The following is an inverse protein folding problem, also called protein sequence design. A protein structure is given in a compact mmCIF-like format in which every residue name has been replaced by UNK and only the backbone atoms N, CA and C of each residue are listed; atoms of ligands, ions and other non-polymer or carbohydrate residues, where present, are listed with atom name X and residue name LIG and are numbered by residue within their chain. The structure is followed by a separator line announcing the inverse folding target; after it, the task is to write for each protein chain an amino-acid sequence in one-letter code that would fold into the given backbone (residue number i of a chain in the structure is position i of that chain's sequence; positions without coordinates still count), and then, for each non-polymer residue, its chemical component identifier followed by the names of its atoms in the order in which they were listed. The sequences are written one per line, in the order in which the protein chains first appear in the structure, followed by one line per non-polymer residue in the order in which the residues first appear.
data_IF_378928014516
#
_entry.id   IF_378928014516
#
_cell.length_a   1.000
_cell.length_b   1.000
_cell.length_c   1.000
_cell.angle_alpha   90.00
_cell.angle_beta   90.00
_cell.angle_gamma   90.00
#
_symmetry.space_group_name_H-M   'P 1'
#
loop_
_entity.id
_entity.type
_entity.pdbx_description
1 polymer ?
#
# COMPACT_ATOMS: atom_id res chain seq x y z
N UNK A 1 -1.95 2.17 8.00
CA UNK A 1 -1.08 3.34 8.06
C UNK A 1 -0.59 3.84 6.50
N UNK A 2 -0.85 5.21 6.35
CA UNK A 2 -0.55 5.68 5.24
C UNK A 2 0.77 6.70 5.31
N UNK A 3 1.93 6.34 4.85
CA UNK A 3 3.42 7.03 4.48
C UNK A 3 3.72 7.53 3.19
N UNK A 4 4.24 9.02 3.30
CA UNK A 4 4.45 10.15 2.36
C UNK A 4 5.61 10.03 2.69
N UNK A 5 6.71 10.10 1.48
CA UNK A 5 7.86 10.75 1.60
C UNK A 5 8.37 11.43 0.36
N UNK A 6 8.46 12.52 0.92
CA UNK A 6 8.46 13.97 -0.11
C UNK A 6 9.77 13.75 -0.45
N UNK A 7 11.21 13.70 0.10
CA UNK A 7 12.37 13.61 0.28
C UNK A 7 13.41 13.02 1.43
N UNK A 8 14.48 12.86 1.05
CA UNK A 8 15.15 12.61 2.79
C UNK A 8 15.42 13.62 3.52
N UNK A 9 14.60 14.46 4.14
CA UNK A 9 14.35 15.28 4.92
C UNK A 9 13.27 15.20 5.00
N UNK A 10 12.01 15.21 4.61
CA UNK A 10 10.16 15.44 4.19
C UNK A 10 9.75 14.26 4.68
N UNK A 11 8.79 13.65 5.53
CA UNK A 11 8.06 12.64 6.06
C UNK A 11 6.82 12.92 6.44
N UNK A 12 5.73 12.24 5.88
CA UNK A 12 4.36 12.32 6.69
C UNK A 12 3.86 11.02 6.86
N UNK A 13 3.05 10.71 7.77
CA UNK A 13 2.60 9.73 7.71
C UNK A 13 1.26 9.93 8.75
N UNK A 14 -0.12 9.27 8.42
CA UNK A 14 -1.05 8.96 9.31
C UNK A 14 -1.39 8.17 10.39
N UNK A 15 -1.32 8.53 11.66
CA UNK A 15 -1.15 8.22 13.02
C UNK A 15 -2.15 8.38 13.76
N UNK A 16 -2.62 7.71 15.18
CA UNK A 16 -3.59 7.92 16.11
C UNK A 16 -2.66 8.84 17.15
N UNK A 17 -3.66 9.67 17.55
CA UNK A 17 -3.20 10.53 18.69
C UNK A 17 -3.70 9.68 20.12
N UNK A 18 -2.34 10.13 20.92
CA UNK A 18 -2.41 9.12 22.28
C UNK A 18 -3.46 9.47 23.11
N UNK A 19 -4.36 10.22 23.24
CA UNK A 19 -4.64 10.87 24.04
C UNK A 19 -6.15 10.36 23.58
N UNK A 20 -6.99 10.78 22.33
CA UNK A 20 -8.11 10.20 22.03
C UNK A 20 -8.26 9.54 20.91
N UNK A 21 -6.87 8.79 20.28
CA UNK A 21 -7.18 8.03 19.41
C UNK A 21 -7.85 8.63 17.67
N UNK A 22 -7.55 9.94 18.06
CA UNK A 22 -7.61 10.50 16.68
C UNK A 22 -6.93 10.52 15.59
N UNK A 23 -7.55 10.05 14.16
CA UNK A 23 -6.64 10.31 13.31
C UNK A 23 -6.16 11.62 13.10
N UNK A 24 -4.36 11.43 12.94
CA UNK A 24 -3.85 12.98 12.45
C UNK A 24 -2.68 12.51 11.49
N UNK A 25 -2.58 14.03 10.77
CA UNK A 25 -0.77 13.85 9.95
C UNK A 25 -0.15 14.28 11.13
N UNK A 26 1.14 13.34 11.07
CA UNK A 26 2.46 13.75 11.56
C UNK A 26 3.20 14.11 10.27
N UNK A 27 4.26 15.00 10.88
CA UNK A 27 5.59 15.24 9.27
C UNK A 27 6.36 16.01 10.13
N UNK A 28 7.64 15.25 9.31
CA UNK A 28 9.27 15.53 10.00
C UNK A 28 10.10 16.26 8.95
N UNK A 29 10.59 17.34 9.31
CA UNK A 29 11.60 18.16 7.98
C UNK A 29 13.07 17.90 8.17
N UNK A 30 13.15 17.23 9.41
CA UNK A 30 14.58 17.10 10.00
C UNK A 30 15.09 15.28 9.50
N UNK A 31 14.45 14.52 8.65
CA UNK A 31 14.90 12.62 8.64
C UNK A 31 14.50 12.12 9.40
N UNK A 32 13.57 12.61 10.69
CA UNK A 32 12.53 11.74 11.66
C UNK A 32 13.05 12.27 13.16
N UNK A 33 14.10 13.59 13.04
CA UNK A 33 14.72 13.80 14.47
C UNK A 33 13.71 13.96 15.47
N UNK A 34 12.70 15.29 14.47
CA UNK A 34 11.82 16.11 15.50
C UNK A 34 10.51 15.84 14.39
N UNK A 35 9.19 15.65 15.22
CA UNK A 35 7.97 15.57 14.50
C UNK A 35 7.42 16.53 14.91
N UNK A 36 5.97 17.12 13.94
CA UNK A 36 5.19 18.16 14.40
C UNK A 36 3.81 17.53 13.54
N UNK A 37 2.82 17.47 14.82
CA UNK A 37 1.17 17.23 14.01
C UNK A 37 1.03 17.97 13.19
N UNK A 38 -0.23 17.99 12.51
CA UNK A 38 -1.14 18.46 11.61
C UNK A 38 -2.34 17.73 11.68
N UNK A 39 -3.12 18.20 12.14
CA UNK A 39 -4.15 17.33 12.44
C UNK A 39 -5.35 17.39 11.17
N UNK A 40 -5.55 19.20 10.92
CA UNK A 40 -6.15 19.71 10.20
C UNK A 40 -5.80 19.44 8.61
N UNK A 41 -4.61 18.17 8.41
CA UNK A 41 -4.68 17.78 7.28
C UNK A 41 -4.67 16.27 6.65
N UNK A 42 -5.25 15.63 8.14
CA UNK A 42 -5.33 14.59 8.42
C UNK A 42 -6.59 14.08 7.05
N UNK A 43 -7.64 15.13 7.08
CA UNK A 43 -8.86 15.03 6.14
C UNK A 43 -8.94 14.94 4.14
N UNK A 44 -7.50 15.35 4.43
CA UNK A 44 -6.89 15.41 2.37
C UNK A 44 -5.91 14.11 2.34
N UNK A 45 -6.50 13.22 3.10
CA UNK A 45 -4.97 11.60 3.18
C UNK A 45 -5.63 10.50 2.76
N UNK A 46 -5.40 9.51 2.44
CA UNK A 46 -6.27 8.19 2.09
C UNK A 46 -5.73 7.46 3.46
N UNK A 47 -6.43 7.42 4.17
CA UNK A 47 -6.32 5.91 5.47
C UNK A 47 -7.44 5.30 5.81
N UNK A 48 -6.90 4.38 6.59
CA UNK A 48 -8.14 2.99 7.14
C UNK A 48 -7.89 3.34 8.68
N UNK A 49 -8.99 3.42 9.22
CA UNK A 49 -8.92 3.81 10.94
C UNK A 49 -9.28 1.98 11.34
N UNK A 50 -8.70 1.74 11.83
CA UNK A 50 -8.29 0.41 12.74
C UNK A 50 -10.03 0.22 13.51
N UNK A 51 -10.40 0.92 13.83
CA UNK A 51 -11.85 1.74 14.33
C UNK A 51 -13.00 1.04 13.77
N UNK A 52 -12.58 0.99 12.07
CA UNK A 52 -13.95 0.69 11.41
C UNK A 52 -13.29 0.34 9.92
N UNK A 53 -12.37 -0.63 10.26
CA UNK A 53 -11.47 -1.15 9.62
C UNK A 53 -12.06 -1.86 7.43
N UNK A 54 -13.44 -2.03 7.57
CA UNK A 54 -14.46 -1.97 5.88
C UNK A 54 -14.17 -0.64 5.38
N UNK A 55 -14.08 0.99 6.28
CA UNK A 55 -14.07 1.98 5.89
C UNK A 55 -12.82 2.48 5.32
N UNK A 56 -12.09 3.35 4.40
CA UNK A 56 -11.62 4.16 3.44
C UNK A 56 -11.52 5.59 4.10
N UNK A 57 -11.30 6.45 4.57
CA UNK A 57 -10.80 7.57 4.64
C UNK A 57 -10.23 8.08 2.96
N UNK A 58 -10.89 8.51 2.09
CA UNK A 58 -9.96 9.72 0.70
C UNK A 58 -10.75 11.33 1.54
N UNK A 59 -9.48 11.41 0.08
CA UNK A 59 -9.43 12.98 0.26
C UNK A 59 -11.18 13.84 -0.12
N UNK A 60 -12.48 13.14 -0.51
CA UNK A 60 -13.62 13.29 -0.32
C UNK A 60 -14.87 13.16 0.54
N UNK A 61 -13.97 12.14 1.73
CA UNK A 61 -14.54 11.85 2.96
C UNK A 61 -14.50 10.46 3.34
N UNK A 62 -15.02 10.14 4.03
CA UNK A 62 -15.07 8.51 4.42
C UNK A 62 -16.24 7.72 3.10
N UNK A 63 -15.54 6.17 2.75
CA UNK A 63 -16.39 5.47 2.29
C UNK A 63 -16.61 4.02 2.10
N UNK A 64 -16.95 2.88 2.20
CA UNK A 64 -17.39 1.52 2.54
C UNK A 64 -16.17 0.93 1.39
N UNK A 65 -15.57 0.55 1.86
CA UNK A 65 -14.54 -0.15 1.00
C UNK A 65 -15.56 -1.71 0.47
N UNK A 66 -15.56 -2.36 -0.46
CA UNK A 66 -16.34 -3.67 -0.95
C UNK A 66 -14.96 -4.81 -0.87
N UNK A 67 -15.11 -4.60 0.62
CA UNK A 67 -14.36 -6.01 1.49
C UNK A 67 -15.09 -5.87 3.15
N UNK A 68 -14.82 -6.78 3.84
CA UNK A 68 -15.20 -7.52 4.79
C UNK A 68 -14.40 -6.52 6.19
N UNK A 69 -12.91 -6.08 5.24
CA UNK A 69 -12.27 -5.66 6.27
C UNK A 69 -10.90 -4.77 5.40
N UNK A 70 -10.53 -4.34 5.30
CA UNK A 70 -9.17 -3.75 4.35
C UNK A 70 -7.84 -3.87 6.08
N UNK A 71 -7.04 -4.77 4.98
CA UNK A 71 -5.70 -5.05 5.32
C UNK A 71 -4.50 -4.31 5.18
N UNK A 72 -4.46 -3.21 4.09
CA UNK A 72 -3.72 -2.02 3.79
C UNK A 72 -4.43 -1.67 2.43
N UNK A 73 -3.60 0.13 2.05
CA UNK A 73 -4.30 0.48 1.02
C UNK A 73 -3.03 0.93 0.50
N UNK A 74 -3.40 1.25 -0.79
CA UNK A 74 -2.26 2.15 -1.73
C UNK A 74 -2.65 2.96 -2.66
N UNK A 75 -2.55 4.68 -1.94
CA UNK A 75 -2.88 5.63 -2.91
C UNK A 75 -1.93 5.31 -3.85
N UNK A 76 -2.69 6.29 -4.83
CA UNK A 76 -1.32 6.35 -6.38
C UNK A 76 -1.73 8.46 -6.61
N UNK A 77 -2.72 9.05 -6.50
CA UNK A 77 -3.27 10.08 -6.02
C UNK A 77 -4.41 10.46 -5.54
N UNK A 78 -5.13 11.70 -5.48
CA UNK A 78 -6.39 12.31 -4.81
C UNK A 78 -7.67 11.35 -5.22
N UNK A 79 -7.48 11.17 -5.83
CA UNK A 79 -8.58 10.15 -7.18
C UNK A 79 -8.42 8.40 -7.23
N UNK A 80 -7.09 8.55 -6.95
CA UNK A 80 -6.97 6.84 -7.56
C UNK A 80 -6.24 6.13 -6.55
N UNK A 81 -7.00 4.90 -5.99
CA UNK A 81 -6.60 3.97 -5.08
C UNK A 81 -6.67 2.57 -5.42
N UNK A 82 -6.19 1.99 -4.54
CA UNK A 82 -6.08 0.05 -4.34
C UNK A 82 -6.51 -0.23 -3.00
N UNK A 83 -7.02 -1.11 -2.67
CA UNK A 83 -7.16 -1.46 -1.55
C UNK A 83 -7.30 -2.87 -1.51
N UNK A 84 -6.17 -3.60 -0.36
CA UNK A 84 -6.00 -4.89 0.00
C UNK A 84 -6.98 -5.48 0.57
N UNK A 85 -7.71 -6.21 0.13
CA UNK A 85 -8.74 -6.69 1.79
C UNK A 85 -8.01 -7.99 2.39
N UNK A 86 -8.43 -8.23 3.43
CA UNK A 86 -7.99 -9.12 4.60
C UNK A 86 -8.63 -10.75 3.75
N UNK A 87 -8.78 -11.13 2.60
CA UNK A 87 -9.26 -12.07 2.06
C UNK A 87 -8.55 -12.44 0.64
N UNK A 88 -7.38 -11.25 0.91
CA UNK A 88 -6.17 -11.12 -0.58
C UNK A 88 -7.01 -10.78 -1.91
N UNK A 89 -8.05 -10.54 -1.73
CA UNK A 89 -8.85 -9.91 -2.93
C UNK A 89 -8.27 -7.80 -2.84
N UNK A 90 -8.20 -7.61 -4.13
CA UNK A 90 -8.08 -6.35 -4.71
C UNK A 90 -8.79 -5.57 -5.33
N UNK A 91 -8.89 -4.06 -4.81
CA UNK A 91 -10.45 -3.50 -5.18
C UNK A 91 -9.67 -2.46 -5.98
N UNK A 92 -9.47 -1.52 -6.48
CA UNK A 92 -9.67 -0.25 -7.49
C UNK A 92 -10.48 0.41 -7.17
N UNK A 93 -10.08 2.26 -7.04
CA UNK A 93 -10.48 3.13 -7.68
C UNK A 93 -10.11 4.42 -8.19
N UNK A 94 -10.84 4.74 -9.27
CA UNK A 94 -10.65 6.11 -9.60
C UNK A 94 -11.03 7.30 -9.94
N UNK A 95 -11.41 7.38 -8.66
CA UNK A 95 -13.00 8.26 -7.91
C UNK A 95 -13.25 8.66 -6.84
N UNK A 96 -11.99 8.79 -6.37
CA UNK A 96 -11.98 8.76 -4.93
C UNK A 96 -13.01 7.90 -4.18
N UNK A 97 -13.15 6.59 -4.54
CA UNK A 97 -13.92 5.77 -3.54
C UNK A 97 -15.53 6.03 -3.98
N UNK A 98 -15.54 6.37 -5.17
CA UNK A 98 -16.97 7.03 -5.33
C UNK A 98 -17.93 5.59 -5.73
N UNK A 99 -17.03 4.74 -6.80
CA UNK A 99 -17.10 3.48 -7.29
C UNK A 99 -15.58 2.75 -7.15
N UNK A 100 -15.72 1.22 -7.62
CA UNK A 100 -14.73 0.48 -6.93
C UNK A 100 -14.94 -0.60 -8.28
N UNK A 101 -13.86 -1.14 -8.96
CA UNK A 101 -13.68 -1.90 -9.66
C UNK A 101 -14.37 -3.44 -9.04
N UNK A 102 -14.67 -4.75 -9.98
CA UNK A 102 -15.07 -5.91 -9.26
C UNK A 102 -13.63 -6.34 -8.52
N UNK A 103 -13.61 -7.01 -7.61
CA UNK A 103 -12.92 -8.06 -6.64
C UNK A 103 -11.77 -8.66 -7.39
N UNK A 104 -10.61 -8.01 -7.16
CA UNK A 104 -9.55 -9.57 -8.05
C UNK A 104 -8.67 -10.18 -6.97
N UNK A 105 -9.10 -11.41 -7.12
CA UNK A 105 -8.29 -12.41 -6.14
C UNK A 105 -6.87 -12.45 -6.72
N UNK A 106 -6.35 -11.88 -5.18
CA UNK A 106 -4.68 -12.53 -5.89
C UNK A 106 -4.33 -12.86 -4.32
N UNK A 107 -4.49 -14.27 -4.45
CA UNK A 107 -4.30 -15.61 -3.33
C UNK A 107 -2.82 -15.23 -2.97
N UNK A 108 -2.43 -15.36 -1.45
CA UNK A 108 -1.06 -14.81 -0.78
C UNK A 108 -0.71 -13.54 -0.95
N UNK A 109 -1.55 -12.60 -1.43
CA UNK A 109 -1.10 -11.09 -1.28
C UNK A 109 -0.81 -10.41 -0.06
N UNK A 110 0.01 -9.88 0.05
CA UNK A 110 0.85 -9.74 1.83
C UNK A 110 1.28 -8.03 1.97
N UNK A 111 1.29 -7.60 0.18
CA UNK A 111 1.24 -5.87 0.48
C UNK A 111 1.19 -5.63 -0.87
N UNK A 112 0.70 -3.91 -1.08
CA UNK A 112 0.49 -3.57 -2.16
C UNK A 112 1.25 -2.28 -2.29
N UNK A 113 1.47 -1.72 -3.36
CA UNK A 113 2.15 -0.67 -3.48
C UNK A 113 1.54 0.16 -4.55
N UNK A 114 1.66 1.45 -4.95
CA UNK A 114 1.11 2.38 -6.06
C UNK A 114 2.13 2.47 -6.96
N UNK A 115 1.98 2.31 -8.56
CA UNK A 115 3.39 2.83 -9.43
C UNK A 115 2.66 3.52 -10.40
N UNK A 116 3.30 3.75 -10.97
CA UNK A 116 2.99 4.41 -12.65
C UNK A 116 2.08 3.96 -13.50
N UNK A 117 1.70 2.85 -13.56
CA UNK A 117 1.67 1.89 -14.55
C UNK A 117 0.22 0.90 -14.22
N UNK A 118 -0.42 1.49 -12.22
CA UNK A 118 -0.98 1.34 -11.77
C UNK A 118 -0.68 0.49 -10.28
N UNK A 119 -0.63 -0.87 -9.37
CA UNK A 119 -0.27 -1.30 -8.78
C UNK A 119 0.47 -2.64 -8.54
N UNK A 120 1.67 -2.89 -7.90
CA UNK A 120 2.12 -3.94 -7.54
C UNK A 120 1.84 -4.35 -6.41
N UNK A 121 1.70 -5.78 -6.13
CA UNK A 121 1.02 -6.38 -4.74
C UNK A 121 2.17 -7.70 -4.86
N UNK A 122 2.93 -7.59 -3.69
CA UNK A 122 3.47 -8.53 -3.15
C UNK A 122 3.13 -9.68 -2.62
N UNK A 123 3.18 -11.24 -3.42
CA UNK A 123 2.11 -12.23 -3.40
C UNK A 123 3.38 -13.00 -2.34
N UNK A 124 2.51 -13.48 -1.16
CA UNK A 124 3.65 -14.66 -0.34
C UNK A 124 3.66 -16.23 -0.74
N UNK A 125 4.85 -16.94 -1.00
CA UNK A 125 5.08 -18.14 -1.42
C UNK A 125 3.77 -18.27 -2.41
N UNK A 126 3.92 -17.61 -3.96
CA UNK A 126 3.13 -18.42 -4.82
C UNK A 126 3.72 -19.51 -5.44
N UNK A 127 2.89 -20.63 -6.34
CA UNK A 127 3.05 -21.88 -6.71
C UNK A 127 4.63 -21.62 -7.23
N UNK A 128 5.61 -22.43 -6.65
CA UNK A 128 6.69 -22.62 -7.63
C UNK A 128 7.88 -21.41 -6.72
N UNK A 129 7.26 -20.53 -5.91
CA UNK A 129 8.08 -19.46 -5.24
C UNK A 129 8.39 -20.00 -3.57
N UNK A 130 9.05 -20.18 -2.91
CA UNK A 130 9.43 -19.46 -1.65
C UNK A 130 10.14 -18.33 -0.95
N UNK A 131 9.08 -17.48 -1.04
CA UNK A 131 9.29 -15.41 -0.67
C UNK A 131 8.10 -15.35 -0.89
N UNK A 132 8.93 -14.08 -1.96
CA UNK A 132 8.03 -13.18 -2.52
C UNK A 132 7.89 -13.39 -3.75
N UNK A 133 7.00 -12.78 -4.95
CA UNK A 133 7.00 -12.76 -6.07
C UNK A 133 5.61 -11.11 -6.22
N UNK A 134 5.94 -10.80 -7.60
CA UNK A 134 5.16 -9.25 -8.02
C UNK A 134 3.99 -10.04 -8.57
N UNK A 135 2.79 -9.37 -8.49
CA UNK A 135 1.86 -9.66 -9.51
C UNK A 135 1.46 -7.63 -9.73
N UNK A 136 1.04 -7.56 -10.62
CA UNK A 136 0.52 -6.11 -11.66
C UNK A 136 -1.12 -6.40 -11.33
N UNK A 137 -1.71 -5.10 -10.88
CA UNK A 137 -2.97 -4.65 -11.11
C UNK A 137 -3.04 -3.61 -11.61
N UNK A 138 -3.79 -3.31 -12.43
CA UNK A 138 -3.85 -2.43 -13.43
C UNK A 138 -4.96 -1.18 -12.67
N UNK A 139 -5.20 0.00 -12.80
CA UNK A 139 -6.43 0.46 -12.45
C UNK A 139 -7.69 0.65 -12.55
N UNK A 140 -8.05 -0.42 -13.68
CA UNK A 140 -9.36 -0.94 -13.66
C UNK A 140 -9.68 -2.14 -13.12
N UNK A 141 -8.61 -2.93 -12.08
CA UNK A 141 -8.41 -4.39 -11.29
C UNK A 141 -8.33 -5.01 -12.21
N UNK A 142 -7.65 -5.14 -13.27
CA UNK A 142 -7.20 -6.29 -14.33
C UNK A 142 -5.90 -6.92 -13.54
N UNK A 143 -5.75 -8.23 -13.20
CA UNK A 143 -4.56 -8.87 -12.88
C UNK A 143 -3.80 -8.96 -13.91
N UNK A 144 -2.42 -8.80 -13.94
CA UNK A 144 -1.71 -9.10 -14.53
C UNK A 144 -0.88 -10.87 -14.42
N UNK A 145 -1.14 -11.79 -14.93
CA UNK A 145 -0.76 -13.26 -14.96
C UNK A 145 0.73 -13.44 -15.39
N UNK A 146 1.48 -12.55 -15.29
CA UNK A 146 2.84 -12.60 -16.14
C UNK A 146 3.80 -13.33 -15.16
N UNK A 147 4.24 -13.84 -14.87
CA UNK A 147 5.04 -15.06 -13.91
C UNK A 147 6.33 -13.90 -13.65
N UNK A 148 6.53 -13.26 -12.25
CA UNK A 148 7.31 -12.68 -11.94
C UNK A 148 8.65 -13.03 -11.52
N UNK A 149 10.14 -13.29 -11.53
CA UNK A 149 11.08 -13.55 -10.71
C UNK A 149 10.98 -13.66 -8.71
N UNK A 150 11.06 -14.73 -8.31
CA UNK A 150 10.99 -14.75 -7.15
C UNK A 150 11.84 -14.64 -5.92
N UNK A 151 11.86 -13.40 -5.20
CA UNK A 151 12.73 -13.62 -3.77
C UNK A 151 12.87 -13.91 -2.90
N UNK A 152 13.46 -15.17 -3.10
CA UNK A 152 13.63 -16.00 -1.68
C UNK A 152 14.01 -15.30 -0.37
N UNK A 153 12.69 -15.80 0.16
CA UNK A 153 12.88 -15.34 1.76
C UNK A 153 11.72 -16.44 2.73
N UNK A 154 12.11 -16.25 3.68
CA UNK A 154 10.93 -17.36 4.81
C UNK A 154 10.37 -15.68 5.61
N UNK A 155 8.95 -16.16 5.06
CA UNK A 155 8.59 -14.96 5.40
C UNK A 155 6.98 -14.97 6.28
N UNK A 156 6.84 -14.80 7.30
CA UNK A 156 5.58 -14.57 8.32
C UNK A 156 4.26 -13.87 7.57
N UNK A 157 3.30 -13.79 8.53
CA UNK A 157 2.08 -12.64 8.00
C UNK A 157 2.59 -11.60 8.92
N UNK A 158 2.20 -10.37 8.22
CA UNK A 158 2.95 -8.99 8.08
C UNK A 158 3.90 -8.73 8.05
N UNK A 159 5.14 -9.51 7.90
CA UNK A 159 6.76 -9.32 7.77
C UNK A 159 7.04 -9.13 6.34
N UNK A 160 5.82 -8.17 5.22
CA UNK A 160 5.97 -8.41 4.00
C UNK A 160 5.35 -6.69 3.78
N UNK A 161 6.58 -5.95 3.07
CA UNK A 161 5.93 -4.46 2.93
C UNK A 161 6.52 -4.05 1.48
N UNK A 162 6.17 -3.14 0.50
CA UNK A 162 6.76 -2.98 -0.68
C UNK A 162 6.43 -1.70 -0.84
N UNK A 163 7.24 -0.82 -1.30
CA UNK A 163 7.32 0.62 -1.65
C UNK A 163 7.71 0.96 -3.25
N UNK A 164 7.04 1.64 -3.59
CA UNK A 164 7.50 2.24 -5.10
C UNK A 164 7.79 4.20 -4.95
N UNK A 165 8.22 4.07 -6.07
CA UNK A 165 8.46 5.47 -6.18
C UNK A 165 8.24 5.91 -7.90
N UNK A 166 7.87 7.31 -7.91
CA UNK A 166 7.58 8.20 -9.84
C UNK A 166 8.28 7.93 -10.69
N UNK A 167 9.88 6.92 -9.82
CA UNK A 167 10.55 6.77 -11.17
C UNK A 167 10.69 5.71 -11.41
N UNK A 168 9.74 4.42 -10.81
CA UNK A 168 9.86 2.68 -11.10
C UNK A 168 10.72 2.23 -10.08
N UNK A 169 11.23 2.68 -9.45
CA UNK A 169 12.06 1.54 -7.88
C UNK A 169 11.62 1.47 -7.05
N UNK A 170 11.38 0.10 -6.74
CA UNK A 170 10.58 -0.80 -5.85
C UNK A 170 11.98 -1.01 -5.05
N UNK A 171 11.25 -1.07 -3.47
CA UNK A 171 11.63 -1.82 -2.20
C UNK A 171 10.68 -2.17 -1.90
N UNK A 172 11.43 -3.75 -1.26
CA UNK A 172 10.60 -4.94 -1.13
C UNK A 172 11.40 -5.18 0.25
N UNK A 173 10.51 -5.45 1.28
CA UNK A 173 10.94 -6.18 2.82
C UNK A 173 10.32 -7.22 2.93
N UNK A 174 10.80 -8.41 3.33
CA UNK A 174 10.44 -9.93 3.64
C UNK A 174 11.06 -10.86 4.69
N UNK A 175 10.36 -10.88 5.50
CA UNK A 175 11.33 -11.30 6.77
C UNK A 175 12.84 -10.71 6.66
N UNK A 176 13.85 -11.37 6.58
CA UNK A 176 14.89 -10.77 7.17
C UNK A 176 15.47 -10.46 5.46
N UNK A 177 14.78 -10.56 4.59
CA UNK A 177 15.58 -9.75 3.52
C UNK A 177 14.74 -8.35 3.13
N UNK A 178 15.95 -7.82 2.68
CA UNK A 178 15.52 -7.00 1.79
C UNK A 178 16.06 -6.26 0.84
N UNK A 179 15.37 -5.93 -0.29
CA UNK A 179 15.84 -6.03 -1.97
C UNK A 179 15.38 -4.74 -2.72
N UNK A 180 15.94 -4.80 -3.60
CA UNK A 180 15.78 -3.37 -4.54
C UNK A 180 15.28 -3.90 -5.82
N UNK A 181 14.83 -2.98 -6.59
CA UNK A 181 14.44 -3.27 -8.03
C UNK A 181 14.29 -2.09 -8.78
N UNK A 182 15.14 -1.71 -9.80
CA UNK A 182 14.96 -0.80 -10.78
C UNK A 182 14.56 -1.22 -12.02
N UNK A 183 13.76 -2.20 -12.47
CA UNK A 183 12.99 -2.65 -13.88
C UNK A 183 11.66 -2.87 -13.02
N UNK A 184 11.09 -2.47 -12.27
CA UNK A 184 9.88 -2.87 -12.37
C UNK A 184 9.48 -4.32 -11.52
N UNK A 185 10.48 -4.84 -10.91
CA UNK A 185 10.59 -5.89 -10.37
C UNK A 185 11.15 -7.21 -10.91
N UNK A 186 11.77 -6.83 -12.50
CA UNK A 186 12.18 -7.71 -13.29
C UNK A 186 13.41 -8.30 -12.74
N UNK A 187 14.29 -7.71 -12.03
CA UNK A 187 15.52 -7.42 -11.68
C UNK A 187 15.72 -7.49 -10.22
N UNK A 188 16.51 -8.21 -8.98
CA UNK A 188 16.37 -7.81 -7.08
C UNK A 188 17.93 -7.57 -6.91
N UNK A 189 18.29 -6.81 -6.17
CA UNK A 189 19.47 -6.87 -5.67
C UNK A 189 19.62 -5.67 -4.01
#
# INVERSE_FOLDING_TARGET
MAIYVADAAEMSMVTLDAVDCAPQLVTTFVAGDAWKAYPDRVTAEWYVDPATSNTVHTPVGDVVAPCVSVATLAAADNSSAAVLCIDASVVTTQDAGATWSAPAAVPGAAAIAATNEGFQVAVANPAGCVGISLVGVSQDGAVDATPRPCVDAIVGTGETALSASDDGMLWLWAGDRFARSADGGATWG
#
